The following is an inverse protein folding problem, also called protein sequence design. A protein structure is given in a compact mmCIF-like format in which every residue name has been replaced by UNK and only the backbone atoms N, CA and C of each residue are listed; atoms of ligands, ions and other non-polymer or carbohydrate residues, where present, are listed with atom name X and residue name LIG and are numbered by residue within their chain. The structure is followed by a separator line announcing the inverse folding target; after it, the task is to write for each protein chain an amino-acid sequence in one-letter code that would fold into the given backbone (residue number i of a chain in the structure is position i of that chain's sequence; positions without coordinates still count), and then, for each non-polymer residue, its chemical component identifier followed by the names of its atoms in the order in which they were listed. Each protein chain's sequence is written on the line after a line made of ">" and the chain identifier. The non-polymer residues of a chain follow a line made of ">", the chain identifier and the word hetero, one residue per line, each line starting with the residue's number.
data_IF_309015607206
#
_entry.id   IF_309015607206
#
_cell.length_a   1.000
_cell.length_b   1.000
_cell.length_c   1.000
_cell.angle_alpha   90.00
_cell.angle_beta   90.00
_cell.angle_gamma   90.00
#
_symmetry.space_group_name_H-M   'P 1'
#
loop_
_entity.id
_entity.type
_entity.pdbx_description
1 polymer ?
#
# COMPACT_ATOMS: atom_id res chain seq x y z
N UNK A 1 21.59 -8.81 -17.47
CA UNK A 1 22.00 -8.92 -16.10
C UNK A 1 21.22 -7.74 -15.12
N UNK A 2 21.35 -6.05 -15.66
CA UNK A 2 20.90 -5.20 -14.95
C UNK A 2 18.73 -5.18 -14.73
N UNK A 3 18.69 -5.67 -15.55
CA UNK A 3 17.14 -5.48 -16.12
C UNK A 3 16.30 -7.39 -15.95
N UNK A 4 17.58 -7.97 -15.47
CA UNK A 4 16.98 -9.51 -14.75
C UNK A 4 16.21 -9.59 -13.06
N UNK A 5 15.22 -10.26 -13.26
CA UNK A 5 14.25 -9.94 -11.92
C UNK A 5 15.27 -10.51 -10.91
N UNK A 6 16.45 -11.30 -11.04
CA UNK A 6 17.09 -11.57 -9.55
C UNK A 6 17.92 -9.99 -9.02
N UNK A 7 18.20 -9.53 -9.72
CA UNK A 7 19.39 -8.50 -9.52
C UNK A 7 17.85 -7.36 -9.33
N UNK A 8 16.86 -7.02 -10.12
CA UNK A 8 15.83 -6.34 -9.54
C UNK A 8 15.00 -6.08 -8.49
N UNK A 9 14.79 -7.61 -7.84
CA UNK A 9 14.36 -8.09 -6.57
C UNK A 9 14.96 -7.74 -5.07
N UNK A 10 16.32 -8.19 -5.23
CA UNK A 10 17.24 -7.36 -4.38
C UNK A 10 17.36 -5.51 -4.25
N UNK A 11 17.46 -5.33 -5.33
CA UNK A 11 17.38 -3.84 -5.57
C UNK A 11 16.49 -2.93 -4.89
N UNK A 12 15.33 -3.97 -5.02
CA UNK A 12 13.68 -3.71 -4.30
C UNK A 12 13.75 -3.80 -2.89
N UNK A 13 14.27 -4.95 -2.76
CA UNK A 13 14.88 -5.34 -1.00
C UNK A 13 16.10 -4.68 -0.88
N UNK A 14 16.82 -3.87 -1.33
CA UNK A 14 17.75 -2.50 -0.17
C UNK A 14 16.81 -1.40 -0.32
N UNK A 15 16.12 -1.04 -1.17
CA UNK A 15 15.10 0.28 -1.37
C UNK A 15 14.30 0.21 -0.20
N UNK A 16 13.97 -1.22 -0.07
CA UNK A 16 12.76 -1.04 1.25
C UNK A 16 13.60 -0.90 2.44
N UNK A 17 14.46 -1.76 2.88
CA UNK A 17 14.97 -1.69 4.25
C UNK A 17 15.79 -0.69 4.44
N UNK A 18 16.25 0.49 3.32
CA UNK A 18 17.34 1.72 3.17
C UNK A 18 15.74 2.63 3.82
N UNK A 19 14.87 2.57 4.01
CA UNK A 19 13.53 3.44 4.25
C UNK A 19 13.09 4.22 2.73
N UNK A 20 13.34 3.85 1.75
CA UNK A 20 13.24 4.21 0.71
C UNK A 20 12.40 3.27 -0.55
N UNK A 21 10.90 2.78 0.10
CA UNK A 21 9.98 2.41 -0.73
C UNK A 21 9.69 2.91 -1.81
N UNK A 22 9.73 4.31 -1.78
CA UNK A 22 9.24 4.79 -3.24
C UNK A 22 9.96 4.68 -4.61
N UNK A 23 11.42 4.12 -4.54
CA UNK A 23 12.40 3.84 -5.44
C UNK A 23 11.96 2.14 -5.72
N UNK A 24 11.88 1.40 -4.98
CA UNK A 24 11.78 0.02 -5.43
C UNK A 24 10.04 0.42 -5.87
N UNK A 25 8.87 0.77 -5.65
CA UNK A 25 7.77 1.12 -6.49
C UNK A 25 7.90 2.00 -7.94
N UNK A 26 8.78 2.79 -8.22
CA UNK A 26 9.24 3.68 -9.47
C UNK A 26 9.98 2.40 -10.23
N UNK A 27 10.83 1.27 -9.35
CA UNK A 27 11.57 0.12 -10.22
C UNK A 27 9.86 -0.15 -10.63
N UNK A 28 9.40 -0.93 -9.89
CA UNK A 28 8.06 -1.45 -10.72
C UNK A 28 7.45 -1.24 -11.58
N UNK A 29 6.86 -0.09 -11.81
CA UNK A 29 6.13 0.68 -13.10
C UNK A 29 6.87 1.40 -13.93
N UNK A 30 8.54 0.94 -14.27
CA UNK A 30 9.36 0.95 -15.12
C UNK A 30 9.40 -0.33 -16.12
N UNK A 31 8.89 -1.62 -15.22
CA UNK A 31 8.97 -2.85 -15.94
C UNK A 31 7.62 -2.45 -16.66
N UNK A 32 7.78 -3.11 -17.79
CA UNK A 32 7.14 -4.06 -18.44
C UNK A 32 6.03 -5.11 -18.01
N UNK A 33 4.60 -5.31 -18.28
CA UNK A 33 3.79 -6.04 -17.65
C UNK A 33 3.88 -7.63 -18.30
N UNK A 34 4.55 -8.51 -17.60
CA UNK A 34 5.07 -9.94 -17.54
C UNK A 34 5.03 -10.34 -16.32
N UNK A 35 5.12 -11.84 -16.31
CA UNK A 35 5.41 -12.38 -15.03
C UNK A 35 5.93 -12.29 -14.29
N UNK A 36 7.25 -11.50 -14.93
CA UNK A 36 8.93 -11.13 -13.49
C UNK A 36 8.36 -9.94 -12.48
N UNK A 37 7.11 -8.83 -13.06
CA UNK A 37 6.50 -7.92 -12.67
C UNK A 37 5.60 -8.23 -11.54
N UNK A 38 4.85 -9.48 -12.18
CA UNK A 38 3.89 -9.61 -11.05
C UNK A 38 4.55 -10.62 -9.27
N UNK A 39 5.71 -11.31 -9.38
CA UNK A 39 6.52 -11.80 -8.66
C UNK A 39 7.20 -10.34 -8.00
N UNK A 40 7.41 -9.36 -8.57
CA UNK A 40 8.03 -8.28 -8.19
C UNK A 40 7.34 -7.82 -7.20
N UNK A 41 5.89 -7.27 -7.63
CA UNK A 41 4.68 -6.67 -6.84
C UNK A 41 4.60 -7.52 -5.59
N UNK A 42 4.45 -9.06 -5.40
CA UNK A 42 4.55 -9.78 -4.27
C UNK A 42 5.51 -9.58 -3.43
N UNK A 43 6.76 -9.76 -4.12
CA UNK A 43 7.96 -9.10 -3.01
C UNK A 43 7.93 -7.47 -2.44
N UNK A 44 7.33 -6.74 -3.12
CA UNK A 44 7.34 -5.19 -3.22
C UNK A 44 6.10 -5.43 -1.79
N UNK A 45 5.37 -5.75 -2.09
CA UNK A 45 4.06 -5.63 -0.75
C UNK A 45 4.40 -6.44 0.12
N UNK A 46 5.19 -7.39 0.26
CA UNK A 46 5.20 -8.56 1.35
C UNK A 46 6.09 -7.21 2.35
N UNK A 47 7.53 -7.31 1.96
CA UNK A 47 8.61 -6.42 2.52
C UNK A 47 8.23 -5.31 2.87
N UNK A 48 7.60 -4.42 2.16
CA UNK A 48 6.87 -3.26 2.15
C UNK A 48 6.07 -3.57 3.83
N UNK A 49 5.25 -4.33 3.30
CA UNK A 49 4.06 -4.75 4.87
C UNK A 49 5.18 -4.78 6.15
N UNK A 50 6.33 -5.45 5.91
CA UNK A 50 7.13 -6.03 6.95
C UNK A 50 7.94 -4.79 7.86
N UNK A 51 8.28 -4.15 6.77
CA UNK A 51 9.19 -3.22 7.15
C UNK A 51 8.27 -1.82 7.75
N UNK A 52 6.92 -2.15 7.92
CA UNK A 52 5.92 -0.89 8.05
C UNK A 52 5.74 0.23 6.97
N UNK A 53 6.19 -0.51 5.96
CA UNK A 53 5.90 0.98 4.72
C UNK A 53 4.39 0.36 4.36
N UNK A 54 3.20 0.71 4.99
CA UNK A 54 2.08 0.51 5.07
C UNK A 54 1.54 0.92 3.02
N UNK A 55 1.70 2.21 3.18
CA UNK A 55 1.50 2.94 1.84
C UNK A 55 1.56 2.20 0.84
N UNK A 56 2.74 1.59 0.42
CA UNK A 56 3.37 1.29 -0.84
C UNK A 56 3.18 -0.41 -0.62
N UNK A 57 3.19 -1.36 0.24
CA UNK A 57 2.14 -2.61 0.69
C UNK A 57 0.88 -2.45 0.00
N UNK A 58 0.22 -0.98 0.68
CA UNK A 58 -1.30 -1.21 -0.18
C UNK A 58 -1.40 -0.93 -1.05
N UNK A 59 -1.23 -0.19 -2.54
CA UNK A 59 -0.51 0.29 -3.15
C UNK A 59 -0.25 -0.99 -4.49
N UNK A 60 0.91 -1.70 -3.65
CA UNK A 60 0.78 -2.97 -3.91
C UNK A 60 0.12 -4.27 -4.33
N UNK A 61 -0.98 -4.43 -2.91
CA UNK A 61 -1.83 -5.30 -2.59
C UNK A 61 -2.85 -5.02 -3.98
N UNK A 62 -2.96 -3.66 -3.85
CA UNK A 62 -4.52 -3.28 -4.72
C UNK A 62 -4.62 -4.00 -6.26
N UNK A 63 -3.26 -3.61 -6.80
CA UNK A 63 -2.72 -4.35 -8.12
C UNK A 63 -2.41 -5.52 -8.26
N UNK A 64 -2.15 -6.36 -7.44
CA UNK A 64 -2.04 -7.82 -7.06
C UNK A 64 -4.05 -8.14 -7.30
N UNK A 65 -4.70 -7.93 -6.01
CA UNK A 65 -6.33 -7.94 -6.53
C UNK A 65 -6.83 -7.25 -7.91
N UNK A 66 -6.36 -6.73 -8.55
CA UNK A 66 -6.41 -6.12 -9.90
C UNK A 66 -6.21 -7.09 -11.24
N UNK A 67 -5.28 -7.73 -10.75
CA UNK A 67 -4.61 -8.90 -11.09
C UNK A 67 -5.18 -10.12 -11.66
N UNK A 68 -4.78 -10.65 -10.00
CA UNK A 68 -5.53 -11.94 -9.77
C UNK A 68 -6.43 -11.69 -8.29
N UNK A 69 -7.84 -11.87 -8.06
CA UNK A 69 -8.81 -12.04 -7.08
C UNK A 69 -8.93 -13.14 -5.80
N UNK A 70 -7.37 -13.34 -5.59
CA UNK A 70 -6.96 -13.88 -4.44
C UNK A 70 -7.64 -13.10 -3.19
N UNK A 71 -8.61 -13.81 -2.44
CA UNK A 71 -8.89 -13.36 -1.13
C UNK A 71 -7.48 -12.79 -0.25
N UNK A 72 -6.33 -13.31 -0.15
CA UNK A 72 -5.48 -12.99 0.49
C UNK A 72 -4.82 -12.00 0.23
N UNK A 73 -5.10 -11.30 -1.23
CA UNK A 73 -4.06 -9.65 -1.39
C UNK A 73 -5.39 -9.17 -1.06
N UNK A 74 -6.66 -8.95 -0.58
CA UNK A 74 -7.68 -8.09 0.16
C UNK A 74 -7.37 -8.43 1.72
N UNK A 75 -6.85 -9.09 2.02
CA UNK A 75 -6.40 -9.33 3.26
C UNK A 75 -5.08 -8.37 3.97
N UNK A 76 -4.35 -8.64 3.04
CA UNK A 76 -2.85 -8.05 2.94
C UNK A 76 -3.24 -6.20 2.93
N UNK A 77 -4.38 -6.21 1.60
CA UNK A 77 -4.67 -4.65 1.68
C UNK A 77 -5.32 -3.95 2.26
N UNK A 78 -6.27 -4.82 3.11
CA UNK A 78 -7.05 -4.15 4.38
C UNK A 78 -6.09 -4.21 5.66
N UNK A 79 -5.19 -5.08 5.90
CA UNK A 79 -4.44 -4.76 6.83
C UNK A 79 -3.71 -3.49 6.95
N UNK A 80 -2.78 -3.61 5.66
CA UNK A 80 -2.06 -2.31 5.00
C UNK A 80 -2.77 -0.98 5.50
N UNK A 81 -3.67 -0.66 4.70
CA UNK A 81 -4.71 0.34 5.07
C UNK A 81 -4.67 0.71 6.33
N UNK A 82 -5.02 0.15 7.28
CA UNK A 82 -5.05 -0.21 8.54
C UNK A 82 -4.13 0.51 9.68
N UNK A 83 -2.84 -0.01 8.69
CA UNK A 83 -1.39 0.49 9.33
C UNK A 83 -1.19 1.61 8.95
N UNK A 84 -1.31 2.40 7.64
CA UNK A 84 -1.36 3.45 7.29
C UNK A 84 -2.57 4.21 8.35
N UNK A 85 -3.03 4.13 8.44
CA UNK A 85 -4.11 4.63 9.16
C UNK A 85 -4.05 4.88 11.01
N UNK A 86 -3.16 3.86 11.13
CA UNK A 86 -2.73 3.95 12.83
C UNK A 86 -1.63 4.56 12.65
N UNK A 87 -0.63 4.54 11.78
CA UNK A 87 0.71 6.19 11.22
C UNK A 87 0.27 7.08 11.62
N UNK A 88 -1.23 7.36 11.07
CA UNK A 88 -2.00 8.61 10.61
C UNK A 88 -2.48 9.07 11.89
N UNK A 89 -2.71 8.13 13.37
CA UNK A 89 -3.63 8.24 14.32
C UNK A 89 -2.45 8.96 15.25
N UNK A 90 -1.46 7.98 15.03
CA UNK A 90 0.08 8.23 16.15
C UNK A 90 0.49 9.31 15.95
N UNK A 91 0.15 10.58 15.22
CA UNK A 91 0.34 11.89 15.45
C UNK A 91 1.98 12.17 14.95
N UNK A 92 2.82 11.73 14.43
CA UNK A 92 4.30 12.23 13.75
C UNK A 92 3.86 13.62 13.02
N UNK A 93 4.61 14.75 13.17
CA UNK A 93 4.26 15.75 12.72
C UNK A 93 5.34 15.93 11.13
N UNK A 94 4.32 16.15 9.99
CA UNK A 94 4.58 15.16 8.87
C UNK A 94 4.27 14.00 8.47
N UNK A 95 3.23 13.68 9.06
CA UNK A 95 2.33 12.19 8.90
C UNK A 95 1.60 11.68 7.54
N UNK A 96 1.64 10.83 7.45
CA UNK A 96 1.02 10.02 6.45
C UNK A 96 -0.85 10.16 5.94
N UNK A 97 -1.27 11.65 6.17
CA UNK A 97 -2.14 12.43 6.31
C UNK A 97 -2.70 12.43 4.79
N UNK A 98 -1.58 12.40 3.77
CA UNK A 98 -2.24 12.24 2.35
C UNK A 98 -2.11 11.03 1.62
N UNK A 99 -1.26 9.67 2.56
CA UNK A 99 -1.35 9.03 1.86
C UNK A 99 -2.64 7.87 2.31
N UNK A 100 -3.01 8.41 3.14
CA UNK A 100 -4.37 8.05 3.59
C UNK A 100 -5.08 8.51 3.27
N UNK A 101 -5.49 9.69 2.94
CA UNK A 101 -6.71 10.46 1.53
C UNK A 101 -6.45 9.49 0.41
N UNK A 102 -5.16 8.91 -0.10
CA UNK A 102 -4.73 7.83 -1.03
C UNK A 102 -5.56 6.88 -0.78
N UNK A 103 -5.31 6.11 -0.11
CA UNK A 103 -6.07 4.41 0.55
C UNK A 103 -7.58 4.82 0.67
N UNK A 104 -8.11 5.96 1.45
CA UNK A 104 -9.03 5.72 1.28
C UNK A 104 -9.98 5.41 -0.24
N UNK A 105 -9.13 6.27 -0.95
CA UNK A 105 -9.87 6.31 -2.69
C UNK A 105 -9.46 4.77 -2.95
N UNK A 106 -8.47 4.20 -3.00
CA UNK A 106 -8.19 2.55 -3.15
C UNK A 106 -9.20 1.38 -2.63
N UNK A 107 -9.16 1.60 -1.38
CA UNK A 107 -10.08 1.22 -0.61
C UNK A 107 -11.70 1.34 -0.94
N UNK A 108 -12.15 2.41 -1.12
CA UNK A 108 -13.70 2.60 -1.77
C UNK A 108 -13.57 2.19 -3.31
N UNK A 109 -12.52 1.82 -3.94
CA UNK A 109 -12.32 1.08 -5.21
C UNK A 109 -12.86 -0.60 -5.75
N UNK A 110 -12.90 -0.82 -4.14
CA UNK A 110 -13.19 -2.22 -3.84
C UNK A 110 -14.44 -2.71 -3.25
N UNK A 111 -14.87 -3.34 -3.88
CA UNK A 111 -16.76 -3.85 -3.86
C UNK A 111 -16.64 -4.83 -2.80
N UNK A 112 -16.20 -4.52 -1.59
CA UNK A 112 -16.23 -5.16 0.01
C UNK A 112 -17.30 -4.23 0.69
N UNK A 113 -18.46 -5.26 1.68
CA UNK A 113 -19.02 -4.52 2.41
C UNK A 113 -18.42 -4.18 3.59
N UNK A 114 -17.34 -4.57 3.76
CA UNK A 114 -16.04 -4.58 5.23
C UNK A 114 -15.30 -2.84 4.95
N UNK A 115 -15.19 -2.76 3.52
CA UNK A 115 -15.15 -1.36 3.18
C UNK A 115 -15.72 0.19 4.16
N UNK A 116 -17.42 -0.28 3.73
CA UNK A 116 -17.68 0.71 4.17
C UNK A 116 -17.90 0.73 5.39
N UNK A 117 -17.31 -0.15 6.59
CA UNK A 117 -17.43 0.19 7.75
C UNK A 117 -16.58 1.09 8.12
N UNK A 118 -15.20 0.40 7.65
CA UNK A 118 -13.63 0.92 8.07
C UNK A 118 -13.79 2.08 7.84
N UNK A 119 -14.26 2.27 6.49
CA UNK A 119 -14.39 4.06 5.80
C UNK A 119 -14.51 5.12 6.90
N UNK A 120 -16.38 4.54 5.90
CA UNK A 120 -17.23 5.40 6.91
C UNK A 120 -17.46 5.48 8.04
N UNK A 121 -17.27 4.14 9.07
CA UNK A 121 -17.40 4.72 10.43
C UNK A 121 -16.53 4.31 11.49
N UNK A 122 -14.95 4.16 11.15
CA UNK A 122 -13.52 4.43 11.40
C UNK A 122 -12.66 5.71 11.00
N UNK A 123 -12.77 5.32 10.32
CA UNK A 123 -11.38 6.45 9.19
C UNK A 123 -12.40 8.32 9.39
N UNK A 124 -13.44 7.93 8.46
CA UNK A 124 -14.53 9.32 8.39
C UNK A 124 -14.35 9.92 9.89
N UNK A 125 -14.85 9.37 11.03
CA UNK A 125 -15.55 9.56 12.54
C UNK A 125 -13.76 10.33 13.00
N UNK A 126 -12.94 9.25 12.91
CA UNK A 126 -11.04 10.09 13.66
C UNK A 126 -11.36 10.88 13.07
N UNK A 127 -11.28 11.31 11.65
CA UNK A 127 -11.09 12.63 10.79
C UNK A 127 -11.39 13.88 10.95
N UNK A 128 -12.99 13.73 11.58
CA UNK A 128 -13.80 14.14 11.71
C UNK A 128 -13.67 14.92 13.11
N UNK A 129 -13.38 14.23 13.61
CA UNK A 129 -12.75 14.11 15.43
C UNK A 129 -11.10 14.87 15.54
N UNK A 130 -10.53 14.82 15.02
CA UNK A 130 -9.36 15.12 14.77
C UNK A 130 -9.05 16.88 13.73
N UNK A 131 -10.02 17.21 13.02
CA UNK A 131 -10.59 18.19 12.17
C UNK A 131 -9.25 18.21 10.59
N UNK A 132 -9.00 16.50 10.40
CA UNK A 132 -8.13 16.04 9.24
C UNK A 132 -9.16 16.22 8.00
N UNK A 133 -8.31 16.89 7.02
CA UNK A 133 -9.62 17.41 5.95
C UNK A 133 -9.07 15.76 4.99
N UNK A 134 -9.95 15.13 4.94
CA UNK A 134 -10.29 13.60 3.94
C UNK A 134 -11.03 14.11 3.43
N UNK A 135 -10.82 14.43 1.76
CA UNK A 135 -12.11 14.75 0.48
C UNK A 135 -12.19 13.40 0.42
N UNK A 136 -13.57 12.98 1.36
CA UNK A 136 -14.02 11.41 1.42
C UNK A 136 -15.45 11.98 1.07
#
# INVERSE_FOLDING_TARGET
>A
YRAEFCYLSWLCRCYIMSGEPELAWETYVRLDTSNESFNLLHLIANDCYKMGHFYYACKAFDVLERLDPDPEFWEGKRGAAIGVFQKAVAGKPGGEQDKLQEVVTILRSTNNPNVDYMVNRVIKKWAKDNKVKLDV
#
